data_IF_447110375700
#
_entry.id   IF_447110375700
#
_cell.length_a   1.000
_cell.length_b   1.000
_cell.length_c   1.000
_cell.angle_alpha   90.00
_cell.angle_beta   90.00
_cell.angle_gamma   90.00
#
_symmetry.space_group_name_H-M   'P 1'
#
loop_
_entity.id
_entity.type
_entity.pdbx_description
1 polymer ?
#
# COMPACT_ATOMS: atom_id res chain seq x y z
N UNK A 1 18.48 3.48 3.89
CA UNK A 1 18.58 5.35 4.44
C UNK A 1 17.03 6.14 4.29
N UNK A 2 16.73 6.14 3.12
CA UNK A 2 15.18 6.75 2.59
C UNK A 2 14.47 6.53 3.55
N UNK A 3 14.03 5.28 3.98
CA UNK A 3 13.07 4.97 4.76
C UNK A 3 13.25 5.34 5.93
N UNK A 4 14.57 5.60 6.68
CA UNK A 4 14.61 6.07 7.86
C UNK A 4 14.64 7.36 7.37
N UNK A 5 14.68 8.38 6.94
CA UNK A 5 14.33 9.74 6.35
C UNK A 5 12.36 9.95 5.96
N UNK A 6 12.22 8.80 6.02
CA UNK A 6 10.34 8.89 5.28
C UNK A 6 9.81 8.62 6.75
N UNK A 7 10.68 8.04 7.78
CA UNK A 7 9.97 7.84 8.82
C UNK A 7 9.86 9.22 9.97
N UNK A 8 11.10 9.54 9.54
CA UNK A 8 11.85 10.93 10.82
C UNK A 8 10.25 12.00 10.30
N UNK A 9 10.13 11.97 9.00
CA UNK A 9 9.62 13.03 8.22
C UNK A 9 8.07 13.06 9.22
N UNK A 10 7.63 11.42 9.63
CA UNK A 10 5.99 11.44 10.31
C UNK A 10 6.13 11.47 11.85
N UNK A 11 7.39 10.89 13.04
CA UNK A 11 7.58 10.31 14.12
C UNK A 11 7.22 10.85 14.50
N UNK A 12 7.84 12.74 14.65
CA UNK A 12 7.39 13.81 15.49
C UNK A 12 5.72 14.17 15.64
N UNK A 13 4.85 13.55 14.52
CA UNK A 13 3.06 13.92 14.00
C UNK A 13 2.43 13.27 14.97
N UNK A 14 1.15 13.62 15.07
CA UNK A 14 0.45 12.87 15.72
C UNK A 14 -0.30 11.56 14.72
N UNK A 15 0.49 10.86 14.16
CA UNK A 15 0.38 9.83 13.29
C UNK A 15 0.47 8.50 13.63
N UNK A 16 -0.10 7.65 13.06
CA UNK A 16 0.75 6.24 13.30
C UNK A 16 1.31 6.30 12.13
N UNK A 17 2.51 5.34 12.34
CA UNK A 17 3.35 5.07 11.67
C UNK A 17 3.57 3.32 11.85
N UNK A 18 4.24 2.77 10.63
CA UNK A 18 4.09 1.37 10.62
C UNK A 18 5.38 1.05 9.60
N UNK A 19 6.13 0.05 9.23
CA UNK A 19 7.04 -0.52 8.33
C UNK A 19 7.60 -1.87 8.44
N UNK A 20 7.24 -2.13 7.29
CA UNK A 20 7.76 -3.66 7.23
C UNK A 20 8.81 -3.79 6.66
N UNK A 21 9.67 -5.25 7.60
CA UNK A 21 11.13 -5.36 7.36
C UNK A 21 10.64 -7.04 7.10
N UNK A 22 10.87 -7.11 6.17
CA UNK A 22 10.77 -8.91 5.87
C UNK A 22 9.31 -9.29 6.29
N UNK A 23 9.58 -10.00 7.51
CA UNK A 23 7.99 -10.75 7.99
C UNK A 23 7.74 -9.90 9.32
N UNK A 24 8.11 -8.89 9.64
CA UNK A 24 8.37 -7.86 10.84
C UNK A 24 7.38 -6.84 10.36
N UNK A 25 6.56 -6.08 11.21
CA UNK A 25 6.09 -5.16 11.00
C UNK A 25 6.53 -4.54 12.91
N UNK A 26 7.10 -2.87 12.47
CA UNK A 26 7.55 -2.06 13.38
C UNK A 26 6.30 -0.97 13.42
N UNK A 27 6.02 -0.61 14.81
CA UNK A 27 5.23 0.31 14.51
C UNK A 27 5.42 1.17 15.85
N UNK A 28 5.09 2.81 15.77
CA UNK A 28 5.24 3.71 16.54
C UNK A 28 4.54 3.36 17.88
N UNK A 29 4.39 3.77 18.78
CA UNK A 29 3.58 3.89 20.62
C UNK A 29 2.47 5.07 20.31
N UNK A 30 2.76 5.56 19.85
CA UNK A 30 1.91 6.56 19.40
C UNK A 30 -0.17 6.15 19.34
N UNK A 31 -0.44 4.59 18.58
CA UNK A 31 -1.15 4.25 18.34
C UNK A 31 -1.54 2.92 19.93
N UNK A 32 -2.30 3.72 20.33
CA UNK A 32 -3.59 2.71 20.84
C UNK A 32 -4.46 2.31 19.34
N UNK A 33 -3.68 1.22 19.05
CA UNK A 33 -3.74 0.42 17.99
C UNK A 33 -4.82 -0.20 17.92
N UNK A 34 -5.96 0.23 18.44
CA UNK A 34 -7.57 0.02 18.66
C UNK A 34 -7.40 -0.46 17.55
N UNK A 35 -7.41 0.37 16.83
CA UNK A 35 -7.61 0.03 15.12
C UNK A 35 -7.26 -1.28 14.96
N UNK A 36 -5.93 -1.79 15.40
CA UNK A 36 -5.15 -3.26 14.94
C UNK A 36 -5.52 -4.21 15.93
N UNK A 37 -5.83 -3.85 16.97
CA UNK A 37 -6.58 -4.59 17.84
C UNK A 37 -7.83 -5.31 17.12
N UNK A 38 -8.90 -4.62 16.65
CA UNK A 38 -9.69 -5.14 15.76
C UNK A 38 -9.47 -5.62 14.48
N UNK A 39 -8.29 -5.85 13.88
CA UNK A 39 -7.51 -6.53 12.75
C UNK A 39 -7.49 -7.87 13.25
N UNK A 40 -8.37 -9.10 13.30
CA UNK A 40 -8.18 -10.10 13.54
C UNK A 40 -7.44 -11.00 12.53
N UNK A 41 -6.14 -10.50 11.97
CA UNK A 41 -5.30 -10.87 11.11
C UNK A 41 -4.08 -11.55 12.66
N UNK A 42 -4.16 -13.14 13.13
CA UNK A 42 -3.02 -13.09 14.19
C UNK A 42 -1.90 -13.58 13.42
N UNK A 43 -1.37 -13.20 12.27
CA UNK A 43 -0.03 -13.15 11.84
C UNK A 43 0.13 -11.49 12.07
N UNK A 44 -0.70 -10.42 11.89
CA UNK A 44 -0.02 -9.25 12.06
C UNK A 44 -0.14 -9.19 14.34
N UNK A 45 -0.44 -9.72 15.10
CA UNK A 45 0.17 -9.83 16.37
C UNK A 45 1.17 -10.28 16.91
N UNK A 46 1.57 -11.20 16.12
CA UNK A 46 2.42 -12.50 16.69
C UNK A 46 4.02 -11.69 15.54
N UNK A 47 3.51 -10.65 15.05
CA UNK A 47 5.07 -10.02 13.86
C UNK A 47 5.34 -8.57 14.13
N UNK A 48 4.08 -8.07 14.99
CA UNK A 48 4.41 -6.67 15.80
C UNK A 48 5.71 -6.49 16.31
N UNK A 49 6.24 -5.20 16.42
CA UNK A 49 7.09 -4.81 17.44
C UNK A 49 6.98 -3.23 17.43
N UNK A 50 7.06 -2.67 18.72
CA UNK A 50 6.93 -1.56 19.00
C UNK A 50 7.78 -1.14 19.92
N UNK A 51 8.33 0.74 18.89
CA UNK A 51 9.59 1.10 18.92
C UNK A 51 9.67 2.16 18.95
N UNK A 52 9.60 2.82 19.94
CA UNK A 52 9.55 4.67 20.38
C UNK A 52 10.74 5.64 19.25
N UNK A 53 12.12 5.05 18.28
CA UNK A 53 12.73 5.66 17.62
C UNK A 53 12.56 4.57 16.10
N UNK A 54 11.76 4.38 15.82
CA UNK A 54 11.61 3.82 14.23
C UNK A 54 13.26 4.19 13.38
N UNK A 55 13.09 5.50 13.46
CA UNK A 55 13.98 5.71 12.61
C UNK A 55 15.47 5.34 12.63
N UNK A 56 15.72 5.72 14.04
CA UNK A 56 17.06 5.72 14.76
C UNK A 56 17.05 3.78 14.92
N UNK A 57 16.23 3.40 15.30
CA UNK A 57 16.41 1.60 14.90
C UNK A 57 16.58 0.85 12.91
N UNK A 58 16.16 2.06 11.94
CA UNK A 58 16.93 1.38 10.45
C UNK A 58 17.62 1.61 10.65
N UNK A 59 18.34 2.74 11.31
CA UNK A 59 19.83 3.35 10.96
C UNK A 59 20.49 2.08 11.43
N UNK A 60 20.05 2.47 13.02
CA UNK A 60 21.28 1.36 13.78
C UNK A 60 21.40 0.17 13.56
N UNK A 61 20.22 -1.01 13.16
CA UNK A 61 20.28 -1.84 12.95
C UNK A 61 20.17 -2.52 11.65
N UNK A 62 20.37 -1.25 10.56
CA UNK A 62 20.43 -1.53 8.80
C UNK A 62 19.08 -2.14 8.61
N UNK A 63 18.43 -2.26 8.67
CA UNK A 63 16.79 -2.66 8.71
C UNK A 63 16.69 -2.50 7.04
N UNK A 64 16.25 -3.45 6.04
CA UNK A 64 15.81 -3.66 4.87
C UNK A 64 14.32 -3.15 4.69
N UNK A 65 13.84 -1.65 4.80
CA UNK A 65 12.42 -1.20 4.75
C UNK A 65 11.99 -1.23 3.17
N UNK A 66 10.95 -2.66 3.58
CA UNK A 66 10.06 -2.28 2.08
C UNK A 66 9.02 -1.87 1.88
N UNK A 67 8.52 -1.17 3.12
CA UNK A 67 7.23 -0.02 3.13
C UNK A 67 7.38 0.50 4.13
N UNK A 68 6.85 1.72 4.13
CA UNK A 68 7.01 3.03 5.14
C UNK A 68 5.10 3.13 4.97
N UNK A 69 3.88 3.14 5.95
CA UNK A 69 2.83 3.47 6.18
C UNK A 69 2.51 4.39 7.26
N UNK A 70 2.17 5.39 6.68
CA UNK A 70 1.21 6.43 7.82
C UNK A 70 -0.18 6.20 7.82
N UNK A 71 -0.75 6.35 8.94
CA UNK A 71 -2.04 7.13 9.01
C UNK A 71 -2.62 7.80 9.96
N UNK A 72 -3.19 8.79 10.03
CA UNK A 72 -3.93 10.26 10.85
C UNK A 72 -4.64 10.54 9.80
N UNK A 73 -4.45 11.98 10.95
CA UNK A 73 -5.72 13.29 10.31
C UNK A 73 -5.01 13.96 8.96
N UNK A 74 -5.54 14.49 8.14
CA UNK A 74 -5.07 14.42 6.58
C UNK A 74 -3.99 15.82 6.62
N UNK A 75 -4.11 16.72 7.51
CA UNK A 75 -3.79 18.02 7.59
C UNK A 75 -2.41 17.45 8.17
N UNK A 76 -1.96 16.19 8.82
CA UNK A 76 -0.68 15.92 9.62
C UNK A 76 0.09 15.41 8.81
N UNK A 77 -0.71 14.70 7.61
CA UNK A 77 -0.57 13.50 6.45
C UNK A 77 0.22 14.50 5.61
N UNK A 78 -0.30 15.43 5.34
CA UNK A 78 -0.17 16.39 4.31
C UNK A 78 1.16 17.53 4.55
N UNK A 79 1.28 17.50 6.19
CA UNK A 79 2.86 18.21 6.52
C UNK A 79 3.90 17.44 6.38
N UNK A 80 3.76 15.87 7.00
CA UNK A 80 4.54 15.02 6.61
C UNK A 80 4.76 14.64 4.96
N UNK A 81 4.30 14.30 3.92
CA UNK A 81 4.26 14.59 2.71
C UNK A 81 4.93 15.61 1.46
N UNK A 82 4.69 17.03 2.47
CA UNK A 82 6.05 18.26 1.96
C UNK A 82 7.29 17.70 2.45
N UNK A 83 7.66 16.62 3.00
CA UNK A 83 9.10 16.61 3.22
C UNK A 83 9.40 15.41 2.43
N UNK A 84 8.52 14.53 2.08
CA UNK A 84 8.78 12.48 1.76
C UNK A 84 8.93 13.03 0.19
N UNK A 85 7.59 13.92 -0.28
CA UNK A 85 8.02 14.50 -1.68
C UNK A 85 9.18 14.84 -2.31
N UNK A 86 10.19 15.19 -1.36
CA UNK A 86 11.76 15.58 -1.71
C UNK A 86 12.44 14.40 -1.78
N UNK A 87 12.08 13.45 -0.90
CA UNK A 87 13.18 12.56 -0.92
C UNK A 87 13.29 12.18 -2.49
N UNK A 88 14.85 11.72 -2.85
CA UNK A 88 14.74 10.83 -4.06
C UNK A 88 14.18 9.35 -3.89
N UNK A 89 13.99 8.68 -5.03
CA UNK A 89 13.97 7.11 -5.09
C UNK A 89 12.66 6.55 -4.65
N UNK A 90 12.00 7.64 -4.13
CA UNK A 90 10.48 7.13 -3.07
C UNK A 90 9.30 7.22 -4.66
N UNK A 91 8.42 6.22 -4.52
CA UNK A 91 7.24 5.65 -4.99
C UNK A 91 5.91 6.27 -3.64
N UNK A 92 5.36 7.31 -3.60
CA UNK A 92 4.07 7.61 -3.07
C UNK A 92 2.64 7.22 -3.33
N UNK A 93 1.82 6.25 -2.73
CA UNK A 93 0.54 6.06 -3.15
C UNK A 93 0.06 6.21 -1.62
N UNK A 94 -1.46 5.96 -1.51
CA UNK A 94 -2.60 5.46 -0.81
C UNK A 94 -3.15 4.81 -0.66
N UNK A 95 -4.05 4.23 -0.27
CA UNK A 95 -5.06 3.28 0.13
C UNK A 95 -6.05 3.61 0.29
N UNK A 96 -6.49 5.14 1.11
CA UNK A 96 -7.61 6.09 1.12
C UNK A 96 -7.06 7.51 1.89
N UNK A 97 -8.24 8.32 2.09
CA UNK A 97 -7.75 9.74 2.28
C UNK A 97 -6.89 9.76 3.30
N UNK A 98 -7.26 8.58 4.56
CA UNK A 98 -6.39 9.29 6.09
C UNK A 98 -4.79 8.81 5.86
N UNK A 99 -4.51 8.00 4.68
CA UNK A 99 -3.16 7.20 4.97
C UNK A 99 -2.45 7.54 3.75
N UNK A 100 -1.08 7.28 3.90
CA UNK A 100 -0.34 7.49 2.38
C UNK A 100 0.78 6.18 2.60
N UNK A 101 1.20 5.44 1.78
CA UNK A 101 2.44 4.36 1.74
C UNK A 101 3.78 4.82 0.62
N UNK A 102 4.97 4.62 1.97
CA UNK A 102 6.34 5.56 0.80
C UNK A 102 6.69 3.78 0.09
N UNK A 103 7.69 3.58 -0.58
CA UNK A 103 8.63 2.69 -1.26
C UNK A 103 8.94 2.85 -1.70
N UNK A 104 9.96 1.91 -2.01
CA UNK A 104 11.79 2.41 -3.15
C UNK A 104 10.62 2.89 -4.54
N UNK A 105 11.68 3.46 -5.31
CA UNK A 105 11.20 4.16 -6.40
C UNK A 105 10.75 3.17 -7.43
N UNK A 106 9.80 2.55 -8.39
CA UNK A 106 9.46 2.04 -9.24
C UNK A 106 8.98 0.54 -8.51
N UNK A 107 8.62 0.53 -7.15
CA UNK A 107 8.31 -0.18 -6.26
C UNK A 107 6.62 -0.48 -6.34
N UNK A 108 5.57 -0.85 -7.14
CA UNK A 108 4.77 -0.65 -7.04
C UNK A 108 3.63 -2.23 -7.50
N UNK A 109 2.55 -2.29 -7.37
CA UNK A 109 1.68 -3.47 -7.46
C UNK A 109 1.45 -3.93 -9.39
N UNK A 110 1.49 -2.76 -10.30
CA UNK A 110 1.85 -3.29 -11.58
C UNK A 110 3.02 -3.85 -11.81
N UNK A 111 4.47 -3.32 -11.26
CA UNK A 111 5.94 -3.91 -11.76
C UNK A 111 5.72 -5.13 -10.50
N UNK A 112 5.31 -5.20 -9.53
CA UNK A 112 5.24 -7.09 -9.04
C UNK A 112 4.42 -7.41 -9.56
N UNK A 113 3.21 -7.57 -10.13
CA UNK A 113 2.55 -8.07 -11.08
C UNK A 113 3.35 -8.69 -12.31
N UNK A 114 3.87 -8.19 -13.20
CA UNK A 114 4.25 -8.10 -14.30
C UNK A 114 5.49 -9.03 -14.08
N UNK A 115 6.47 -8.91 -12.92
CA UNK A 115 7.49 -9.65 -12.43
C UNK A 115 7.06 -11.40 -12.21
N UNK A 116 5.54 -11.21 -11.40
CA UNK A 116 5.39 -12.76 -11.50
C UNK A 116 4.83 -13.02 -12.55
N UNK A 117 4.03 -12.53 -13.30
CA UNK A 117 3.83 -13.31 -14.68
C UNK A 117 5.09 -13.35 -15.04
N UNK A 118 6.28 -12.83 -15.37
CA UNK A 118 7.38 -13.70 -15.96
C UNK A 118 7.66 -14.61 -15.19
N UNK A 119 7.76 -14.35 -13.97
CA UNK A 119 7.95 -16.37 -13.00
C UNK A 119 7.25 -17.03 -13.42
N UNK A 120 6.09 -17.10 -13.88
CA UNK A 120 4.88 -18.00 -14.17
C UNK A 120 4.91 -18.40 -15.70
N UNK A 121 5.52 -17.48 -16.34
CA UNK A 121 5.62 -17.50 -17.79
C UNK A 121 4.41 -17.27 -18.34
N UNK A 122 3.35 -16.07 -17.86
CA UNK A 122 2.10 -15.54 -18.32
C UNK A 122 2.85 -14.37 -18.70
N UNK A 123 2.01 -14.17 -20.02
CA UNK A 123 2.44 -12.49 -20.66
C UNK A 123 1.01 -11.51 -19.89
N UNK A 124 1.44 -9.96 -19.59
CA UNK A 124 0.63 -8.93 -18.97
C UNK A 124 -0.82 -9.23 -19.96
N UNK A 125 -0.96 -9.15 -21.17
CA UNK A 125 -2.16 -9.45 -21.72
C UNK A 125 -3.12 -10.54 -21.58
N UNK A 126 -2.22 -11.71 -20.70
CA UNK A 126 -3.19 -12.50 -20.48
C UNK A 126 -3.66 -12.76 -18.62
N UNK A 127 -3.58 -11.44 -18.20
CA UNK A 127 -3.90 -10.86 -16.91
C UNK A 127 -4.92 -10.07 -16.56
N UNK A 128 -5.48 -10.62 -15.67
CA UNK A 128 -6.72 -10.07 -15.14
C UNK A 128 -6.36 -8.76 -13.88
N UNK A 129 -6.20 -8.12 -13.61
CA UNK A 129 -5.92 -7.10 -12.02
C UNK A 129 -7.69 -6.74 -11.95
N UNK A 130 -7.92 -6.57 -10.66
CA UNK A 130 -9.31 -6.31 -10.21
C UNK A 130 -8.58 -5.08 -8.94
N UNK A 131 -9.18 -3.59 -9.15
CA UNK A 131 -8.72 -2.72 -8.01
C UNK A 131 -9.61 -1.84 -7.69
N UNK A 132 -9.65 -1.08 -6.73
CA UNK A 132 -10.73 0.08 -5.91
C UNK A 132 -9.82 1.30 -5.55
N UNK A 133 -8.30 0.97 -5.20
CA UNK A 133 -7.79 2.06 -4.65
C UNK A 133 -6.79 3.17 -5.74
N UNK A 134 -6.13 4.27 -5.05
CA UNK A 134 -5.46 4.65 -6.20
C UNK A 134 -3.76 3.71 -5.96
N UNK A 135 -3.15 3.24 -5.48
CA UNK A 135 -2.45 2.16 -5.71
C UNK A 135 -2.45 0.65 -6.57
N UNK A 136 -3.56 0.65 -7.00
CA UNK A 136 -4.19 -0.27 -8.02
C UNK A 136 -3.69 -0.01 -9.31
N UNK A 137 -3.93 1.26 -9.53
CA UNK A 137 -3.63 1.84 -10.75
C UNK A 137 -2.68 1.61 -11.69
N UNK A 138 -1.42 1.70 -11.14
CA UNK A 138 -0.36 0.97 -11.46
C UNK A 138 -0.52 -0.37 -12.23
N UNK A 139 -1.20 -1.38 -11.33
CA UNK A 139 -1.91 -2.36 -11.66
C UNK A 139 -2.73 -2.65 -12.55
N UNK A 140 -3.52 -1.98 -12.97
CA UNK A 140 -4.61 -1.96 -13.79
C UNK A 140 -4.21 -1.75 -15.09
N UNK A 141 -3.12 -0.84 -15.33
CA UNK A 141 -2.54 -0.30 -16.93
C UNK A 141 -1.59 -1.53 -17.17
N UNK A 142 -0.95 -2.17 -16.23
CA UNK A 142 0.00 -3.16 -16.88
C UNK A 142 -0.59 -4.63 -17.24
N UNK A 143 -2.06 -4.39 -17.21
CA UNK A 143 -2.73 -5.99 -17.77
C UNK A 143 -3.59 -5.72 -18.83
N UNK A 144 -4.05 -7.28 -19.57
CA UNK A 144 -4.77 -6.92 -21.02
C UNK A 144 -5.90 -6.93 -20.11
N UNK A 145 -6.68 -7.51 -19.26
CA UNK A 145 -8.15 -7.27 -18.66
C UNK A 145 -7.92 -6.60 -17.07
N UNK A 146 -8.22 -5.08 -17.23
CA UNK A 146 -8.34 -4.36 -16.22
C UNK A 146 -9.83 -3.97 -15.91
N UNK A 147 -9.95 -4.39 -14.36
CA UNK A 147 -11.30 -4.48 -14.03
C UNK A 147 -11.06 -3.40 -12.52
N UNK A 148 -12.25 -2.10 -12.48
CA UNK A 148 -12.51 -1.73 -11.77
C UNK A 148 -13.51 -2.17 -10.96
N UNK A 149 -13.75 -1.83 -9.16
CA UNK A 149 -14.90 -2.15 -8.35
C UNK A 149 -15.63 -1.33 -8.27
N UNK A 150 -16.80 -1.16 -8.07
CA UNK A 150 -18.02 -0.11 -8.06
C UNK A 150 -17.59 0.70 -7.01
N UNK A 151 -17.10 0.61 -6.08
CA UNK A 151 -16.92 1.79 -4.86
C UNK A 151 -15.39 2.68 -5.16
N UNK A 152 -14.68 2.38 -6.63
CA UNK A 152 -13.96 2.96 -7.33
C UNK A 152 -13.70 4.35 -7.24
N UNK A 153 -12.90 5.08 -7.55
CA UNK A 153 -13.04 6.36 -7.88
C UNK A 153 -13.47 6.60 -9.47
N UNK A 154 -13.25 7.72 -10.26
CA UNK A 154 -13.56 7.74 -11.29
C UNK A 154 -12.35 7.54 -11.88
N UNK A 155 -11.38 7.93 -11.29
CA UNK A 155 -9.68 8.02 -12.24
C UNK A 155 -9.55 6.73 -12.42
N UNK A 156 -9.95 5.72 -11.32
CA UNK A 156 -9.52 4.35 -11.32
C UNK A 156 -10.65 3.75 -12.99
N UNK A 157 -11.96 3.97 -12.00
CA UNK A 157 -12.71 3.62 -13.05
C UNK A 157 -12.55 3.56 -14.56
N UNK A 158 -12.02 5.25 -14.87
CA UNK A 158 -11.57 5.17 -16.51
C UNK A 158 -10.03 4.29 -16.99
N UNK A 159 -9.44 3.56 -15.86
CA UNK A 159 -8.63 2.88 -16.28
C UNK A 159 -8.78 1.48 -17.09
N UNK A 160 -10.32 1.11 -16.68
CA UNK A 160 -11.02 -0.44 -16.50
C UNK A 160 -11.27 -0.36 -18.15
N UNK A 161 -11.25 -1.84 -18.57
CA UNK A 161 -11.99 -2.33 -19.19
C UNK A 161 -13.70 -2.69 -18.78
N UNK A 162 -13.90 -3.49 -17.44
CA UNK A 162 -14.79 -3.42 -17.14
C UNK A 162 -15.15 -3.04 -15.68
N UNK A 163 -16.21 -2.76 -15.29
CA UNK A 163 -16.61 -1.88 -13.82
C UNK A 163 -17.30 -3.05 -13.21
N UNK A 164 -17.01 -3.78 -12.17
CA UNK A 164 -18.22 -4.61 -11.23
C UNK A 164 -18.71 -4.05 -10.45
N UNK A 165 -19.69 -4.67 -9.64
CA UNK A 165 -20.07 -4.27 -8.51
C UNK A 165 -18.86 -3.67 -7.27
N UNK A 166 -19.32 -3.17 -6.56
CA UNK A 166 -18.59 -3.11 -5.23
C UNK A 166 -18.20 -4.30 -4.20
N UNK A 167 -17.71 -3.31 -2.76
CA UNK A 167 -17.10 -4.72 -1.68
C UNK A 167 -18.19 -5.62 -1.11
N UNK A 168 -19.20 -4.57 -0.94
CA UNK A 168 -20.35 -5.43 -0.28
C UNK A 168 -21.49 -5.63 -1.26
N UNK A 169 -21.00 -5.61 -2.29
CA UNK A 169 -21.78 -6.47 -3.63
C UNK A 169 -21.14 -7.64 -4.16
N UNK A 170 -20.32 -8.34 -3.27
CA UNK A 170 -19.43 -9.25 -4.06
C UNK A 170 -18.76 -9.34 -5.46
N UNK A 171 -18.17 -7.86 -5.51
CA UNK A 171 -17.55 -7.94 -6.85
C UNK A 171 -16.54 -8.24 -7.47
N UNK A 172 -15.46 -8.62 -6.55
CA UNK A 172 -14.51 -9.69 -7.06
C UNK A 172 -15.01 -10.95 -7.44
N UNK A 173 -16.16 -11.37 -6.77
CA UNK A 173 -16.49 -12.71 -7.50
C UNK A 173 -17.49 -12.29 -8.81
N UNK A 174 -18.18 -11.52 -8.93
CA UNK A 174 -18.92 -11.43 -10.14
C UNK A 174 -18.41 -10.95 -11.32
N UNK A 175 -16.94 -10.05 -10.91
CA UNK A 175 -16.25 -9.94 -12.02
C UNK A 175 -15.44 -11.38 -12.54
N UNK A 176 -14.87 -12.47 -12.01
CA UNK A 176 -14.94 -13.60 -12.01
C UNK A 176 -15.41 -14.60 -12.68
N UNK A 177 -16.70 -14.58 -12.28
CA UNK A 177 -17.89 -15.20 -13.21
C UNK A 177 -18.54 -14.16 -14.36
N UNK A 178 -17.97 -13.16 -14.68
CA UNK A 178 -18.44 -12.27 -15.99
C UNK A 178 -17.13 -12.74 -16.98
N UNK A 179 -15.86 -12.82 -16.42
CA UNK A 179 -14.83 -13.07 -17.62
C UNK A 179 -14.52 -14.62 -17.90
N UNK A 180 -15.03 -15.68 -17.06
CA UNK A 180 -14.45 -16.66 -17.03
C UNK A 180 -15.66 -18.05 -16.87
N UNK A 181 -16.59 -17.43 -17.58
CA UNK A 181 -18.08 -18.58 -17.33
C UNK A 181 -18.81 -17.78 -18.37
#
# INVERSE_FOLDING_TARGET
>A
EVGAQAVAAVQDLPVRVMIYVGDKIFINPFSDWDFVVNYRVEGFHANKVVLEDIAGAIRQRNLDVTKVYAIGAQEDLEKALQTIRLLPHVTITNSGADNFEVMPEGVDKGMALVRLGQMLGVAPEEMVAIGDSDNDAAMLRAVGMPVAMGNADPTLKALAQYITADCDHDGVAQAVYHLFT
#
